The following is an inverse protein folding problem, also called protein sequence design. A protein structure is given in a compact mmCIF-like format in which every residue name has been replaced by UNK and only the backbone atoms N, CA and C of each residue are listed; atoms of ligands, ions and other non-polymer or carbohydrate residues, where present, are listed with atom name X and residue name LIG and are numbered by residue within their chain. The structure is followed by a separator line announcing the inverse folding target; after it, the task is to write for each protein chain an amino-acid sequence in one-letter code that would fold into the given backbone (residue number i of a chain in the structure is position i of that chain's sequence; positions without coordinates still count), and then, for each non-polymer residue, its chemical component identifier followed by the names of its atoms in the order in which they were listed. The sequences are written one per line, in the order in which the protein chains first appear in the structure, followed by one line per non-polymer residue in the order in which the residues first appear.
data_IF_062518595480
#
_entry.id   IF_062518595480
#
_cell.length_a   1.000
_cell.length_b   1.000
_cell.length_c   1.000
_cell.angle_alpha   90.00
_cell.angle_beta   90.00
_cell.angle_gamma   90.00
#
_symmetry.space_group_name_H-M   'P 1'
#
loop_
_entity.id
_entity.type
_entity.pdbx_description
1 polymer ?
#
# COMPACT_ATOMS: atom_id res chain seq x y z
N UNK A 1 -74.34 55.15 10.93
CA UNK A 1 -73.95 56.80 9.51
C UNK A 1 -72.88 56.98 10.06
N UNK A 2 -71.61 56.72 9.00
CA UNK A 2 -70.04 57.23 9.05
C UNK A 2 -69.63 56.45 10.09
N UNK A 3 -68.25 56.24 9.85
CA UNK A 3 -67.02 56.43 8.93
C UNK A 3 -66.08 55.03 8.35
N UNK A 4 -65.00 55.61 7.90
CA UNK A 4 -64.07 54.90 6.64
C UNK A 4 -62.90 54.35 7.58
N UNK A 5 -62.27 52.90 7.62
CA UNK A 5 -60.90 52.87 7.33
C UNK A 5 -60.15 53.56 9.16
N UNK A 6 -59.39 51.90 9.00
CA UNK A 6 -58.01 51.91 9.05
C UNK A 6 -57.54 50.13 9.44
N UNK A 7 -56.99 49.32 8.45
CA UNK A 7 -56.73 48.02 9.14
C UNK A 7 -55.18 48.58 9.74
N UNK A 8 -53.95 48.32 11.11
CA UNK A 8 -52.39 49.10 10.58
C UNK A 8 -51.89 47.75 10.23
N UNK A 9 -51.09 48.04 10.10
CA UNK A 9 -50.09 47.69 9.09
C UNK A 9 -49.20 45.84 10.45
N UNK A 10 -48.68 45.08 9.69
CA UNK A 10 -47.63 44.27 10.19
C UNK A 10 -46.44 43.83 9.20
N UNK A 11 -46.05 44.92 8.97
CA UNK A 11 -44.35 44.59 8.15
C UNK A 11 -43.63 43.10 8.57
N UNK A 12 -43.12 42.52 7.51
CA UNK A 12 -42.39 41.70 7.54
C UNK A 12 -41.78 41.26 5.98
N UNK A 13 -40.42 41.57 6.67
CA UNK A 13 -39.12 42.06 4.62
C UNK A 13 -39.93 40.58 4.16
N UNK A 14 -38.80 40.67 2.60
CA UNK A 14 -38.17 39.23 2.11
C UNK A 14 -37.19 38.73 2.34
N UNK A 15 -36.31 37.31 1.97
CA UNK A 15 -35.60 37.00 1.10
C UNK A 15 -34.54 35.88 2.49
N UNK A 16 -34.45 35.47 1.97
CA UNK A 16 -32.45 34.66 1.97
C UNK A 16 -32.91 32.86 2.72
N UNK A 17 -33.12 32.58 2.22
CA UNK A 17 -32.92 30.65 2.96
C UNK A 17 -32.40 29.98 1.79
N UNK A 18 -31.10 29.97 1.16
CA UNK A 18 -30.21 28.38 0.93
C UNK A 18 -29.07 28.64 1.75
N UNK A 19 -28.33 27.61 2.23
CA UNK A 19 -28.36 26.34 1.69
C UNK A 19 -28.44 25.39 2.32
N UNK A 20 -29.56 23.99 2.22
CA UNK A 20 -29.36 22.76 2.54
C UNK A 20 -28.18 22.05 2.49
N UNK A 21 -27.41 22.23 3.58
CA UNK A 21 -25.89 21.27 4.11
C UNK A 21 -26.51 19.79 3.07
N UNK A 22 -25.98 19.67 2.29
CA UNK A 22 -25.85 17.91 1.72
C UNK A 22 -24.59 17.60 2.41
N UNK A 23 -24.90 16.64 3.10
CA UNK A 23 -24.24 15.98 3.83
C UNK A 23 -23.39 14.89 2.60
N UNK A 24 -22.87 14.95 1.95
CA UNK A 24 -22.21 13.92 0.65
C UNK A 24 -21.93 12.96 1.25
N UNK A 25 -22.88 11.74 0.98
CA UNK A 25 -22.07 10.88 1.49
C UNK A 25 -21.32 10.08 0.06
N UNK A 26 -20.14 10.72 0.76
CA UNK A 26 -18.42 10.33 -0.26
C UNK A 26 -18.39 9.12 -0.89
N UNK A 27 -18.79 8.07 -0.37
CA UNK A 27 -18.67 6.47 -0.65
C UNK A 27 -19.82 6.47 -1.61
N UNK A 28 -20.72 6.65 -1.43
CA UNK A 28 -22.22 7.00 -2.64
C UNK A 28 -21.87 7.61 -3.93
N UNK A 29 -20.98 9.08 -3.96
CA UNK A 29 -20.39 9.41 -5.08
C UNK A 29 -19.30 9.16 -5.74
N UNK A 30 -18.47 8.23 -4.69
CA UNK A 30 -17.36 7.59 -5.64
C UNK A 30 -17.86 6.52 -6.07
N UNK A 31 -18.49 5.71 -5.42
CA UNK A 31 -19.61 4.90 -6.65
C UNK A 31 -20.17 5.31 -7.72
N UNK A 32 -20.67 6.10 -7.53
CA UNK A 32 -21.52 6.69 -8.59
C UNK A 32 -20.12 7.34 -10.15
N UNK A 33 -19.36 7.87 -9.82
CA UNK A 33 -18.51 8.54 -10.58
C UNK A 33 -17.72 7.28 -11.00
N UNK A 34 -16.89 6.20 -10.58
CA UNK A 34 -17.23 4.57 -10.76
C UNK A 34 -17.62 3.91 -12.00
N UNK A 35 -19.01 3.92 -11.34
CA UNK A 35 -19.98 3.49 -12.43
C UNK A 35 -19.95 4.11 -13.48
N UNK A 36 -19.70 5.67 -13.50
CA UNK A 36 -19.87 6.26 -14.91
C UNK A 36 -18.74 6.23 -15.54
N UNK A 37 -17.59 5.94 -14.77
CA UNK A 37 -16.06 5.87 -15.61
C UNK A 37 -16.25 4.60 -16.64
N UNK A 38 -16.59 3.66 -15.57
CA UNK A 38 -16.59 2.02 -16.38
C UNK A 38 -17.83 1.91 -17.46
N UNK A 39 -18.43 2.93 -17.00
CA UNK A 39 -19.75 2.90 -18.14
C UNK A 39 -19.19 3.22 -19.94
N UNK A 40 -18.24 4.53 -19.14
CA UNK A 40 -17.24 5.53 -20.81
C UNK A 40 -16.79 4.66 -21.08
N UNK A 41 -15.55 4.20 -20.70
CA UNK A 41 -14.42 3.30 -20.96
C UNK A 41 -14.83 1.95 -20.48
N UNK A 42 -15.16 1.16 -21.44
CA UNK A 42 -15.81 -0.70 -21.00
C UNK A 42 -14.28 -1.00 -21.15
N UNK A 43 -13.48 -0.37 -21.95
CA UNK A 43 -12.50 -1.27 -22.53
C UNK A 43 -11.10 -1.17 -21.14
N UNK A 44 -11.30 -0.08 -20.33
CA UNK A 44 -10.67 0.14 -19.08
C UNK A 44 -11.38 -0.33 -17.71
N UNK A 45 -12.91 -0.49 -18.06
CA UNK A 45 -13.09 -1.26 -17.32
C UNK A 45 -13.19 -2.72 -17.34
N UNK A 46 -13.16 -3.51 -18.46
CA UNK A 46 -12.72 -4.58 -18.72
C UNK A 46 -11.36 -4.78 -18.52
N UNK A 47 -10.14 -4.23 -18.89
CA UNK A 47 -8.62 -4.10 -18.56
C UNK A 47 -8.69 -4.49 -16.56
N UNK A 48 -9.27 -3.27 -16.33
CA UNK A 48 -9.66 -3.69 -14.61
C UNK A 48 -9.83 -4.37 -13.69
N UNK A 49 -10.77 -5.35 -14.40
CA UNK A 49 -11.72 -6.43 -13.93
C UNK A 49 -10.85 -7.84 -14.58
N UNK A 50 -10.59 -7.48 -15.35
CA UNK A 50 -9.56 -8.49 -15.75
C UNK A 50 -8.47 -8.90 -14.86
N UNK A 51 -7.54 -7.60 -14.43
CA UNK A 51 -6.69 -7.81 -13.43
C UNK A 51 -7.13 -8.21 -12.21
N UNK A 52 -8.24 -7.41 -11.57
CA UNK A 52 -9.29 -7.92 -10.37
C UNK A 52 -9.32 -9.32 -10.29
N UNK A 53 -9.86 -9.84 -11.62
CA UNK A 53 -10.17 -10.92 -11.50
C UNK A 53 -9.47 -12.45 -11.19
N UNK A 54 -7.86 -11.95 -11.74
CA UNK A 54 -7.00 -13.44 -11.64
C UNK A 54 -6.35 -13.52 -10.09
N UNK A 55 -7.17 -12.85 -9.07
CA UNK A 55 -6.76 -13.41 -7.72
C UNK A 55 -8.10 -13.63 -7.26
N UNK A 56 -8.09 -15.30 -7.22
CA UNK A 56 -9.36 -15.72 -6.75
C UNK A 56 -9.16 -16.98 -5.25
N UNK A 57 -6.90 -17.34 -5.63
CA UNK A 57 -6.39 -17.69 -4.56
C UNK A 57 -5.62 -16.09 -3.72
N UNK A 58 -5.67 -16.55 -2.11
CA UNK A 58 -4.91 -15.93 -1.44
C UNK A 58 -3.64 -15.40 -2.13
N UNK A 59 -3.17 -14.36 -2.52
CA UNK A 59 -1.98 -13.90 -2.90
C UNK A 59 -0.72 -14.34 -1.95
N UNK A 60 -0.94 -14.23 -1.00
CA UNK A 60 -0.02 -14.86 0.28
C UNK A 60 -0.74 -16.10 1.18
N UNK A 61 0.68 -17.10 0.91
CA UNK A 61 0.32 -18.17 1.31
C UNK A 61 0.30 -18.26 3.46
N UNK A 62 -0.33 -19.44 3.77
CA UNK A 62 -0.10 -19.21 5.42
C UNK A 62 1.04 -19.10 5.70
N UNK A 63 2.25 -19.14 5.73
CA UNK A 63 3.61 -19.39 5.84
C UNK A 63 4.00 -17.88 5.88
N UNK A 64 3.62 -17.21 4.66
CA UNK A 64 3.67 -15.63 4.74
C UNK A 64 3.16 -14.62 5.36
N UNK A 65 2.30 -15.12 6.16
CA UNK A 65 1.07 -14.52 6.93
C UNK A 65 1.55 -14.58 8.37
N UNK A 66 1.92 -15.77 9.11
CA UNK A 66 2.17 -15.78 9.89
C UNK A 66 3.78 -15.57 10.40
N UNK A 67 3.45 -14.79 11.67
CA UNK A 67 4.73 -14.73 12.53
C UNK A 67 5.39 -15.84 12.83
N UNK A 68 6.69 -16.30 12.87
CA UNK A 68 7.21 -17.32 13.39
C UNK A 68 8.76 -16.80 14.27
N UNK A 69 9.06 -17.02 15.45
CA UNK A 69 10.18 -16.91 15.67
C UNK A 69 11.61 -17.30 14.89
N UNK A 70 12.42 -16.18 14.78
CA UNK A 70 13.51 -16.78 14.18
C UNK A 70 15.25 -16.97 14.87
N UNK A 71 15.09 -17.57 15.60
CA UNK A 71 16.26 -17.73 16.72
C UNK A 71 17.82 -17.37 16.12
N UNK A 72 17.85 -17.38 14.57
CA UNK A 72 18.79 -16.42 14.49
C UNK A 72 18.70 -15.14 14.59
N UNK A 73 18.18 -14.88 13.47
CA UNK A 73 17.93 -13.05 14.00
C UNK A 73 17.05 -12.18 15.65
N UNK A 74 16.67 -13.84 16.44
CA UNK A 74 16.09 -13.19 17.79
C UNK A 74 14.63 -11.99 17.36
N UNK A 75 14.07 -12.46 16.23
CA UNK A 75 13.00 -11.77 15.85
C UNK A 75 11.55 -12.76 15.48
N UNK A 76 10.53 -12.12 15.59
CA UNK A 76 9.32 -12.81 14.47
C UNK A 76 9.61 -12.43 13.13
N UNK A 77 9.38 -13.16 12.42
CA UNK A 77 9.51 -12.84 10.74
C UNK A 77 8.12 -13.78 10.32
N UNK A 78 7.77 -13.68 8.89
CA UNK A 78 7.12 -14.61 8.06
C UNK A 78 8.24 -15.04 7.40
N UNK A 79 7.54 -16.29 6.86
CA UNK A 79 7.96 -16.66 5.50
C UNK A 79 8.56 -15.24 4.53
N UNK A 80 9.35 -15.63 3.75
CA UNK A 80 10.02 -14.71 2.17
C UNK A 80 8.82 -14.46 1.17
N UNK A 81 8.03 -13.91 0.19
CA UNK A 81 7.42 -14.11 -0.79
C UNK A 81 8.85 -14.01 -1.57
N UNK A 82 8.86 -14.53 -2.47
CA UNK A 82 9.93 -14.63 -3.42
C UNK A 82 9.58 -14.46 -5.05
N UNK A 83 10.42 -14.23 -6.11
CA UNK A 83 9.93 -13.91 -7.20
C UNK A 83 9.72 -15.33 -7.58
N UNK A 84 9.49 -15.85 -8.45
CA UNK A 84 9.60 -16.94 -9.40
C UNK A 84 10.68 -16.72 -10.13
N UNK A 85 11.09 -16.25 -10.83
CA UNK A 85 12.74 -15.89 -11.53
C UNK A 85 13.64 -15.72 -10.54
N UNK A 86 14.79 -16.53 -10.92
CA UNK A 86 15.84 -16.39 -9.82
C UNK A 86 17.08 -15.21 -10.31
N UNK A 87 17.99 -14.79 -9.83
CA UNK A 87 18.83 -13.98 -9.75
C UNK A 87 19.77 -14.06 -11.16
N UNK A 88 20.15 -13.08 -11.97
CA UNK A 88 20.57 -12.96 -13.15
C UNK A 88 21.89 -11.66 -12.84
N UNK A 89 22.60 -11.96 -12.04
CA UNK A 89 23.77 -11.19 -11.72
C UNK A 89 25.02 -11.79 -12.46
N UNK A 90 25.39 -10.51 -13.68
CA UNK A 90 26.73 -11.24 -14.31
C UNK A 90 27.71 -11.76 -14.02
N UNK A 91 28.17 -11.08 -12.40
CA UNK A 91 28.99 -11.74 -11.97
C UNK A 91 29.04 -12.84 -10.89
N UNK A 92 27.77 -13.54 -10.67
CA UNK A 92 27.36 -14.59 -9.98
C UNK A 92 27.48 -15.88 -11.34
N UNK A 93 28.15 -17.09 -11.00
CA UNK A 93 28.11 -18.63 -11.76
C UNK A 93 26.35 -18.98 -12.29
N UNK A 94 26.14 -19.50 -12.83
CA UNK A 94 24.68 -19.79 -12.77
C UNK A 94 24.25 -20.37 -11.58
N UNK A 95 25.13 -20.92 -11.46
CA UNK A 95 24.67 -22.21 -9.87
C UNK A 95 24.41 -21.37 -8.94
N UNK A 96 25.05 -20.51 -8.59
CA UNK A 96 24.79 -19.03 -7.68
C UNK A 96 23.51 -18.38 -8.14
N UNK A 97 23.20 -17.87 -9.19
CA UNK A 97 22.34 -17.35 -9.70
C UNK A 97 20.93 -18.03 -9.75
N UNK A 98 20.87 -19.69 -9.34
CA UNK A 98 19.81 -20.16 -9.47
C UNK A 98 19.43 -20.38 -7.66
N UNK A 99 20.26 -19.91 -7.03
CA UNK A 99 19.69 -20.45 -5.91
C UNK A 99 19.05 -19.11 -5.05
N UNK A 100 19.27 -17.78 -6.00
CA UNK A 100 18.93 -16.52 -5.15
C UNK A 100 17.30 -16.31 -6.02
N UNK A 101 16.56 -15.94 -5.39
CA UNK A 101 15.63 -14.88 -5.98
C UNK A 101 16.00 -13.80 -6.57
N UNK A 102 15.44 -13.25 -7.81
CA UNK A 102 15.40 -11.79 -8.22
C UNK A 102 15.37 -10.74 -7.17
N UNK A 103 13.80 -10.84 -6.72
CA UNK A 103 13.59 -10.55 -5.75
C UNK A 103 12.52 -11.17 -4.52
N UNK A 104 12.63 -10.61 -3.23
CA UNK A 104 12.28 -11.39 -2.01
C UNK A 104 11.95 -10.02 -1.25
N UNK A 105 10.74 -10.20 -0.03
CA UNK A 105 10.50 -9.47 1.06
C UNK A 105 9.71 -10.02 2.09
N UNK A 106 10.09 -10.15 3.18
CA UNK A 106 9.46 -10.29 4.13
C UNK A 106 9.18 -9.54 5.27
N UNK A 107 7.72 -9.58 6.54
CA UNK A 107 7.99 -8.91 7.51
C UNK A 107 8.19 -9.43 8.77
N UNK A 108 9.00 -8.51 8.99
CA UNK A 108 10.03 -8.73 10.54
C UNK A 108 9.49 -8.05 11.84
N UNK A 109 9.57 -8.13 12.92
CA UNK A 109 8.94 -7.59 13.91
C UNK A 109 10.10 -7.34 15.21
N UNK A 110 10.74 -6.39 15.11
CA UNK A 110 11.94 -5.56 15.91
C UNK A 110 11.47 -5.04 17.37
N UNK A 111 12.42 -5.31 18.19
CA UNK A 111 12.18 -4.59 19.84
C UNK A 111 12.75 -2.82 19.74
N UNK A 112 13.31 -2.94 18.68
CA UNK A 112 13.99 -1.59 18.56
C UNK A 112 14.59 -0.77 17.31
N UNK A 113 14.35 -0.17 17.11
CA UNK A 113 15.24 0.60 15.52
C UNK A 113 16.30 1.68 15.99
N UNK A 114 16.91 2.20 15.20
CA UNK A 114 17.67 3.36 15.25
C UNK A 114 16.97 4.37 15.43
N UNK A 115 17.48 5.64 16.29
CA UNK A 115 17.17 6.54 16.05
C UNK A 115 17.63 7.49 15.96
N UNK A 116 17.66 8.62 14.85
CA UNK A 116 18.81 9.78 13.79
C UNK A 116 18.11 10.48 12.92
N UNK A 117 18.21 11.06 12.50
CA UNK A 117 17.98 11.99 11.28
C UNK A 117 18.82 11.68 10.10
N UNK A 118 18.51 12.17 8.77
CA UNK A 118 18.94 11.76 7.75
C UNK A 118 19.74 13.07 7.74
N UNK A 119 21.55 13.37 7.45
CA UNK A 119 22.02 14.68 7.48
C UNK A 119 21.80 15.11 6.10
N UNK A 120 22.11 16.78 6.48
CA UNK A 120 21.90 17.15 5.21
C UNK A 120 22.67 17.11 3.89
N UNK A 121 23.78 15.46 3.99
CA UNK A 121 24.52 14.96 3.02
C UNK A 121 23.75 14.16 2.64
N UNK A 122 22.17 13.36 3.09
CA UNK A 122 21.67 12.30 2.53
C UNK A 122 22.18 10.87 3.73
N UNK A 123 23.57 11.20 4.58
CA UNK A 123 24.05 10.03 5.21
C UNK A 123 22.91 10.03 6.67
N UNK A 124 22.47 8.43 7.14
CA UNK A 124 21.74 8.51 8.12
C UNK A 124 22.78 8.28 9.63
N UNK A 125 22.81 9.35 10.28
CA UNK A 125 23.82 9.13 11.53
C UNK A 125 23.06 8.62 12.79
N UNK A 126 23.21 8.10 13.17
CA UNK A 126 22.73 7.13 14.33
C UNK A 126 23.16 7.97 15.91
N UNK A 127 22.20 8.56 16.65
CA UNK A 127 22.22 9.38 17.90
C UNK A 127 21.93 7.98 18.71
N UNK A 128 21.34 7.26 18.79
CA UNK A 128 20.77 5.98 20.08
C UNK A 128 20.19 5.14 19.31
N UNK A 129 18.79 4.63 20.43
CA UNK A 129 17.81 3.35 20.14
C UNK A 129 16.56 3.84 20.46
N UNK A 130 15.77 3.45 19.81
CA UNK A 130 14.38 3.42 20.32
C UNK A 130 13.64 2.09 20.76
N UNK A 131 13.48 1.56 22.43
CA UNK A 131 13.03 0.52 22.42
C UNK A 131 11.54 0.10 22.00
N UNK A 132 10.96 -0.42 21.45
CA UNK A 132 9.82 -0.81 21.43
C UNK A 132 9.19 -1.99 20.62
N UNK A 133 8.22 -2.04 19.55
CA UNK A 133 7.94 -2.93 18.80
C UNK A 133 7.72 -2.00 17.49
N UNK A 134 8.47 -2.77 16.92
CA UNK A 134 8.13 -2.09 15.21
C UNK A 134 8.12 -2.92 14.06
N UNK A 135 7.09 -3.34 13.37
CA UNK A 135 7.01 -4.11 12.16
C UNK A 135 7.63 -3.45 10.95
N UNK A 136 8.26 -3.98 10.34
CA UNK A 136 9.16 -4.03 9.20
C UNK A 136 8.75 -4.66 8.04
N UNK A 137 8.91 -4.14 6.85
CA UNK A 137 9.18 -4.72 5.55
C UNK A 137 10.70 -5.05 5.45
N UNK A 138 11.59 -6.40 4.96
CA UNK A 138 12.36 -6.69 4.72
C UNK A 138 12.06 -6.73 3.48
N UNK A 139 12.81 -5.61 2.19
CA UNK A 139 12.75 -6.30 1.13
C UNK A 139 14.27 -6.15 0.34
N UNK A 140 14.62 -8.08 -0.02
CA UNK A 140 15.79 -7.67 -1.09
C UNK A 140 15.99 -7.81 -2.21
N UNK A 141 16.87 -7.15 -2.61
CA UNK A 141 17.01 -6.95 -4.07
C UNK A 141 18.41 -7.50 -4.67
N UNK A 142 18.48 -8.27 -5.29
CA UNK A 142 20.17 -8.16 -6.38
C UNK A 142 21.26 -6.71 -6.20
N UNK A 143 22.38 -7.34 -5.71
CA UNK A 143 23.11 -5.71 -5.37
C UNK A 143 23.67 -5.25 -6.59
N UNK A 144 23.75 -6.22 -7.62
CA UNK A 144 24.44 -5.94 -8.94
C UNK A 144 23.24 -6.03 -10.31
N UNK A 145 24.11 -6.01 -11.41
CA UNK A 145 23.64 -5.11 -12.63
C UNK A 145 23.81 -6.46 -13.67
N UNK A 146 22.91 -6.64 -14.53
CA UNK A 146 22.66 -7.70 -15.02
C UNK A 146 22.26 -6.97 -16.53
N UNK A 147 23.46 -7.84 -17.45
CA UNK A 147 22.73 -7.96 -19.07
C UNK A 147 21.88 -8.56 -20.24
N UNK A 148 20.84 -7.40 -19.93
CA UNK A 148 19.99 -7.74 -20.66
C UNK A 148 19.62 -8.12 -22.07
N UNK A 149 19.01 -8.65 -22.89
CA UNK A 149 18.28 -8.66 -23.95
C UNK A 149 16.84 -7.92 -23.95
N UNK A 150 16.21 -7.31 -24.85
CA UNK A 150 14.97 -6.81 -24.72
C UNK A 150 14.05 -7.74 -24.27
N UNK A 151 14.13 -8.73 -25.33
CA UNK A 151 13.34 -9.88 -24.50
C UNK A 151 12.77 -10.60 -23.36
N UNK A 152 14.69 -10.58 -22.67
CA UNK A 152 14.71 -11.05 -21.12
C UNK A 152 14.70 -10.01 -20.04
N UNK A 153 14.32 -8.70 -20.53
CA UNK A 153 13.93 -7.44 -19.84
C UNK A 153 12.21 -6.96 -19.54
N UNK A 154 11.52 -7.97 -20.73
CA UNK A 154 10.09 -7.86 -20.72
C UNK A 154 9.66 -9.05 -19.93
N UNK A 155 10.26 -10.10 -19.48
CA UNK A 155 10.16 -10.75 -18.68
C UNK A 155 10.71 -10.98 -17.21
N UNK A 156 11.62 -10.09 -16.87
CA UNK A 156 11.66 -9.21 -16.08
C UNK A 156 10.62 -8.16 -15.49
N UNK A 157 10.13 -7.53 -16.54
CA UNK A 157 8.70 -6.55 -16.08
C UNK A 157 7.67 -7.35 -15.79
N UNK A 158 7.24 -8.52 -16.49
CA UNK A 158 6.46 -8.93 -15.98
C UNK A 158 6.57 -10.06 -14.36
N UNK A 159 7.74 -10.37 -14.66
CA UNK A 159 7.97 -10.59 -12.72
C UNK A 159 7.89 -9.44 -11.80
N UNK A 160 8.18 -8.40 -12.10
CA UNK A 160 8.13 -7.62 -11.13
C UNK A 160 6.65 -6.91 -11.09
N UNK A 161 5.42 -7.13 -12.04
CA UNK A 161 4.47 -6.90 -11.29
C UNK A 161 4.08 -7.76 -10.74
N UNK A 162 4.19 -9.26 -11.13
CA UNK A 162 3.74 -10.60 -10.21
C UNK A 162 4.26 -10.43 -8.88
N UNK A 163 5.04 -9.67 -8.63
CA UNK A 163 6.00 -9.57 -7.66
C UNK A 163 5.37 -8.69 -6.42
N UNK A 164 4.84 -7.31 -7.42
CA UNK A 164 4.13 -6.23 -6.43
C UNK A 164 2.99 -6.25 -6.23
N UNK A 165 2.51 -7.22 -6.35
CA UNK A 165 0.73 -7.71 -6.27
C UNK A 165 1.22 -8.19 -5.12
N UNK A 166 1.76 -9.28 -4.78
CA UNK A 166 2.29 -9.84 -3.37
C UNK A 166 3.20 -9.58 -2.61
N UNK A 167 3.89 -8.49 -2.88
CA UNK A 167 4.84 -6.95 -2.33
C UNK A 167 3.20 -6.18 -1.57
N UNK A 168 1.95 -5.91 -2.51
CA UNK A 168 1.13 -5.25 -1.88
C UNK A 168 0.32 -5.54 -1.12
N UNK A 169 -0.30 -7.14 -1.02
CA UNK A 169 -0.62 -7.84 0.27
C UNK A 169 0.77 -8.26 1.48
N UNK A 170 1.70 -8.46 1.21
CA UNK A 170 2.54 -8.16 2.12
C UNK A 170 2.79 -7.02 3.07
N UNK A 171 2.64 -5.73 2.37
CA UNK A 171 1.95 -4.61 3.17
C UNK A 171 0.98 -4.35 4.07
N UNK A 172 -0.22 -4.95 3.29
CA UNK A 172 -1.47 -4.61 4.37
C UNK A 172 -1.36 -5.84 5.56
N UNK A 173 -0.53 -6.83 5.05
CA UNK A 173 -0.42 -7.66 6.30
C UNK A 173 0.62 -7.30 7.47
N UNK A 174 1.91 -6.36 7.03
CA UNK A 174 2.44 -6.21 7.95
C UNK A 174 1.79 -4.66 8.58
N UNK A 175 0.41 -3.71 8.24
CA UNK A 175 -0.01 -3.08 8.76
C UNK A 175 -1.48 -3.73 9.91
N UNK A 176 -1.39 -4.42 9.39
CA UNK A 176 -2.73 -5.32 10.27
C UNK A 176 -1.86 -5.82 11.50
N UNK A 177 -0.18 -6.11 11.53
CA UNK A 177 0.70 -6.77 12.83
C UNK A 177 0.87 -5.19 13.18
N UNK A 178 1.28 -4.30 12.66
CA UNK A 178 1.45 -2.77 13.36
C UNK A 178 0.89 -2.22 14.08
N UNK A 179 -0.61 -2.78 14.35
CA UNK A 179 -1.59 -1.71 15.00
C UNK A 179 -0.81 -1.89 16.76
N UNK A 180 -0.17 -2.56 17.33
CA UNK A 180 -0.19 -2.33 18.47
C UNK A 180 1.61 -1.95 18.72
N UNK A 181 2.27 -1.22 17.58
CA UNK A 181 3.75 -1.33 17.50
C UNK A 181 3.36 0.25 18.14
N UNK A 182 5.01 0.68 18.56
CA UNK A 182 5.66 1.88 19.11
C UNK A 182 4.78 3.07 18.98
N UNK A 183 4.88 2.93 16.97
CA UNK A 183 4.45 4.42 16.10
C UNK A 183 2.79 4.66 16.24
N UNK A 184 2.16 3.55 16.82
CA UNK A 184 0.74 3.41 16.27
C UNK A 184 0.16 3.88 18.10
N UNK A 185 1.08 4.24 18.99
CA UNK A 185 0.52 4.61 20.23
C UNK A 185 0.72 6.52 20.30
N UNK A 186 1.73 6.71 19.86
CA UNK A 186 2.31 8.33 20.39
C UNK A 186 1.48 9.04 18.61
#
# INVERSE_FOLDING_TARGET
MKTDTNIPQSATTPSGRLPFLVKTDKDAEQDAVRRSVDAQFPAVAAFLAETAREHTEPLLTEAQRTLVMDEGLGAPRTAPVESAMRDIDDTLSPAENAELPLFDAQVVVLNWKPNGEIGPDGHFEPRGSVYGRFTKVWFNRGATTATLTPAQAREVVAEMRDFAGRLEALCERADEIAVDDHEARG
#
